data_IF_939262865752
#
_entry.id   IF_939262865752
#
_cell.length_a   1.000
_cell.length_b   1.000
_cell.length_c   1.000
_cell.angle_alpha   90.00
_cell.angle_beta   90.00
_cell.angle_gamma   90.00
#
_symmetry.space_group_name_H-M   'P 1'
#
loop_
_entity.id
_entity.type
_entity.pdbx_description
1 polymer ?
#
# COMPACT_ATOMS: atom_id res chain seq x y z
N UNK A 1 18.98 16.19 -11.95
CA UNK A 1 19.07 15.23 -12.75
C UNK A 1 18.88 13.56 -11.73
N UNK A 2 18.15 13.46 -12.18
CA UNK A 2 17.40 12.04 -11.00
C UNK A 2 18.71 11.05 -12.06
N UNK A 3 19.02 10.14 -11.16
CA UNK A 3 19.76 8.91 -12.02
C UNK A 3 18.78 8.11 -12.57
N UNK A 4 18.75 8.15 -14.14
CA UNK A 4 17.91 7.46 -15.09
C UNK A 4 17.68 6.04 -14.42
N UNK A 5 16.99 5.00 -13.84
CA UNK A 5 16.69 3.52 -14.17
C UNK A 5 16.83 2.77 -15.24
N UNK A 6 18.51 2.31 -15.50
CA UNK A 6 18.95 2.14 -16.65
C UNK A 6 18.13 0.77 -16.93
N UNK A 7 17.56 0.78 -18.23
CA UNK A 7 16.54 -0.18 -18.95
C UNK A 7 16.89 -1.85 -18.82
N UNK A 8 18.27 -2.05 -18.22
CA UNK A 8 19.24 -3.16 -18.52
C UNK A 8 19.57 -3.47 -17.13
N UNK A 9 18.88 -2.86 -16.06
CA UNK A 9 19.51 -3.50 -14.88
C UNK A 9 18.44 -4.73 -14.53
N UNK A 10 19.32 -6.34 -14.23
CA UNK A 10 18.09 -7.39 -14.15
C UNK A 10 17.80 -7.33 -13.22
N UNK A 11 16.31 -7.63 -13.34
CA UNK A 11 15.00 -7.57 -12.57
C UNK A 11 15.46 -9.43 -11.89
N UNK A 12 16.14 -8.50 -10.45
CA UNK A 12 16.80 -9.61 -9.38
C UNK A 12 15.19 -9.04 -8.36
N UNK A 13 14.31 -10.06 -9.05
CA UNK A 13 12.97 -9.44 -8.34
C UNK A 13 13.55 -9.61 -6.82
N UNK A 14 13.08 -8.47 -5.93
CA UNK A 14 13.00 -8.69 -4.75
C UNK A 14 12.18 -9.92 -3.94
N UNK A 15 12.76 -10.22 -3.35
CA UNK A 15 12.12 -11.20 -2.52
C UNK A 15 11.30 -11.19 -1.04
N UNK A 16 10.49 -11.42 -1.04
CA UNK A 16 10.00 -11.70 0.46
C UNK A 16 11.32 -12.55 1.23
N UNK A 17 11.17 -12.27 2.94
CA UNK A 17 11.86 -12.92 3.61
C UNK A 17 11.44 -13.77 4.95
N UNK A 18 11.81 -14.56 5.17
CA UNK A 18 11.06 -14.76 6.74
C UNK A 18 11.88 -14.35 7.87
N UNK A 19 11.21 -12.74 8.79
CA UNK A 19 11.72 -13.04 10.25
C UNK A 19 11.75 -14.02 10.96
N UNK A 20 13.69 -14.62 11.18
CA UNK A 20 13.50 -16.05 11.98
C UNK A 20 12.99 -16.90 11.67
N UNK A 21 14.19 -17.22 10.76
CA UNK A 21 13.43 -18.34 9.47
C UNK A 21 13.48 -19.81 10.29
N UNK A 22 14.40 -20.27 11.50
CA UNK A 22 14.36 -21.19 12.60
C UNK A 22 13.43 -21.31 13.38
N UNK A 23 12.21 -20.58 13.35
CA UNK A 23 11.46 -20.24 14.13
C UNK A 23 10.43 -21.11 13.50
N UNK A 24 9.46 -22.52 14.38
CA UNK A 24 8.49 -23.11 13.97
C UNK A 24 7.05 -22.12 13.64
N UNK A 25 6.68 -21.80 12.83
CA UNK A 25 5.70 -21.09 12.35
C UNK A 25 4.41 -20.88 13.47
N UNK A 26 3.57 -20.44 13.59
CA UNK A 26 2.68 -20.32 14.53
C UNK A 26 1.15 -21.18 14.03
N UNK A 27 1.32 -22.34 14.60
CA UNK A 27 -0.10 -22.83 14.45
C UNK A 27 -1.10 -23.07 15.09
N UNK A 28 -1.87 -22.48 15.22
CA UNK A 28 -3.35 -22.21 16.38
C UNK A 28 -4.42 -22.65 15.47
N UNK A 29 -5.59 -23.87 16.15
CA UNK A 29 -6.32 -23.88 16.29
C UNK A 29 -7.29 -23.02 15.88
N UNK A 30 -8.56 -23.23 14.89
CA UNK A 30 -9.63 -22.42 14.64
C UNK A 30 -10.33 -21.55 16.35
N UNK A 31 -10.45 -22.70 16.94
CA UNK A 31 -11.03 -22.12 18.50
C UNK A 31 -10.58 -21.26 18.74
N UNK A 32 -9.29 -20.42 18.83
CA UNK A 32 -8.32 -19.77 19.49
C UNK A 32 -9.20 -18.75 18.97
N UNK A 33 -8.55 -18.81 17.63
CA UNK A 33 -9.59 -17.35 16.58
C UNK A 33 -10.73 -17.18 16.68
N UNK A 34 -11.72 -18.07 17.33
CA UNK A 34 -13.00 -17.76 17.58
C UNK A 34 -12.93 -17.21 18.67
N UNK A 35 -12.18 -17.75 19.92
CA UNK A 35 -11.99 -17.02 21.56
C UNK A 35 -12.05 -15.47 21.03
N UNK A 36 -10.76 -14.89 20.47
CA UNK A 36 -10.56 -13.57 20.19
C UNK A 36 -11.93 -13.16 19.36
N UNK A 37 -12.28 -13.62 18.18
CA UNK A 37 -13.58 -12.50 17.78
C UNK A 37 -14.70 -12.19 18.14
N UNK A 38 -15.07 -13.47 19.44
CA UNK A 38 -16.38 -13.51 19.73
C UNK A 38 -16.63 -12.33 20.67
N UNK A 39 -17.74 -11.57 20.99
CA UNK A 39 -18.60 -10.48 21.65
C UNK A 39 -17.56 -11.00 23.40
N UNK A 40 -16.99 -10.13 23.82
CA UNK A 40 -16.32 -10.06 25.35
C UNK A 40 -14.96 -10.72 24.94
N UNK A 41 -14.66 -11.13 23.72
CA UNK A 41 -13.54 -11.27 23.38
C UNK A 41 -12.46 -10.67 23.38
N UNK A 42 -11.09 -10.65 22.86
CA UNK A 42 -9.87 -9.71 22.86
C UNK A 42 -9.76 -8.81 22.11
N UNK A 43 -10.74 -8.77 20.58
CA UNK A 43 -11.30 -8.04 19.80
C UNK A 43 -12.27 -7.59 19.99
N UNK A 44 -12.96 -7.54 20.91
CA UNK A 44 -14.43 -6.89 21.39
C UNK A 44 -14.09 -5.41 22.53
N UNK A 45 -13.36 -4.35 21.83
CA UNK A 45 -13.46 -3.09 22.42
C UNK A 45 -14.34 -2.48 23.17
N UNK A 46 -16.01 -3.09 23.45
CA UNK A 46 -16.92 -2.86 24.03
C UNK A 46 -16.84 -2.72 25.41
N UNK A 47 -15.76 -3.25 25.94
CA UNK A 47 -15.67 -3.28 27.69
C UNK A 47 -13.64 -2.55 27.59
N UNK A 48 -13.21 -2.47 26.59
CA UNK A 48 -11.37 -1.90 26.78
C UNK A 48 -11.20 -0.97 27.97
N UNK A 49 -10.63 -1.14 28.31
CA UNK A 49 -10.00 -0.29 29.15
C UNK A 49 -8.78 0.38 29.18
N UNK A 50 -8.55 0.33 28.04
CA UNK A 50 -7.13 0.77 27.02
C UNK A 50 -7.45 2.43 27.03
N UNK A 51 -6.76 3.34 27.58
CA UNK A 51 -6.71 4.85 27.20
C UNK A 51 -6.32 5.32 26.18
N UNK A 52 -5.22 3.98 25.27
CA UNK A 52 -4.57 4.14 23.95
C UNK A 52 -5.38 5.13 23.07
N UNK A 53 -6.87 4.57 22.74
CA UNK A 53 -7.81 5.31 21.93
C UNK A 53 -7.52 6.46 21.86
N UNK A 54 -7.48 7.28 23.06
CA UNK A 54 -7.46 8.60 23.20
C UNK A 54 -6.02 9.19 23.26
N UNK A 55 -4.75 8.95 22.97
CA UNK A 55 -3.02 9.53 22.69
C UNK A 55 -3.37 8.82 21.65
N UNK A 56 -3.50 7.80 21.00
CA UNK A 56 -2.94 7.61 19.62
C UNK A 56 -3.70 7.94 18.36
N UNK A 57 -2.94 8.86 17.42
CA UNK A 57 -3.81 9.16 16.08
C UNK A 57 -4.24 7.92 15.73
N UNK A 58 -5.76 7.71 15.63
CA UNK A 58 -6.52 6.61 14.54
C UNK A 58 -6.27 6.84 13.22
N UNK A 59 -5.29 7.24 12.62
CA UNK A 59 -4.43 7.38 11.27
C UNK A 59 -3.52 6.31 11.05
N UNK A 60 -2.75 6.03 12.22
CA UNK A 60 -1.47 5.24 12.09
C UNK A 60 -1.92 3.87 11.40
N UNK A 61 -3.09 2.99 11.64
CA UNK A 61 -3.01 2.22 10.57
C UNK A 61 -3.10 2.70 9.20
N UNK A 62 -3.95 3.75 8.75
CA UNK A 62 -4.01 4.03 7.32
C UNK A 62 -2.53 4.72 6.54
N UNK A 63 -1.60 4.81 8.10
CA UNK A 63 -0.32 5.58 7.38
C UNK A 63 0.65 4.26 7.46
N UNK A 64 0.37 2.98 7.97
CA UNK A 64 0.83 1.91 8.09
C UNK A 64 0.99 0.86 6.43
N UNK A 65 -0.46 1.01 6.14
CA UNK A 65 -1.37 0.59 5.12
C UNK A 65 -0.63 1.55 3.64
N UNK A 66 -0.63 2.40 4.07
CA UNK A 66 0.32 3.58 2.89
C UNK A 66 1.93 2.87 2.27
N UNK A 67 2.56 3.03 3.78
CA UNK A 67 3.65 1.82 3.79
C UNK A 67 4.06 1.17 2.87
N UNK A 68 3.12 -0.14 3.92
CA UNK A 68 3.21 -1.48 2.94
C UNK A 68 2.81 -1.28 1.47
N UNK A 69 2.02 -0.14 0.96
CA UNK A 69 1.99 0.07 -0.19
C UNK A 69 3.06 0.12 -1.29
N UNK A 70 4.14 0.75 -0.45
CA UNK A 70 4.95 1.26 -1.37
C UNK A 70 6.00 -0.04 -1.40
N UNK A 71 6.44 -0.61 -0.09
CA UNK A 71 7.59 -1.66 0.02
C UNK A 71 7.35 -2.86 -0.02
N UNK A 72 5.79 -2.75 -0.52
CA UNK A 72 5.22 -5.16 -1.02
C UNK A 72 4.16 -4.49 -1.67
N UNK A 73 4.15 -5.75 -2.69
CA UNK A 73 3.59 -5.98 -3.88
C UNK A 73 3.32 -7.09 -4.22
N UNK A 74 2.93 -8.33 -3.59
CA UNK A 74 2.97 -9.64 -4.42
C UNK A 74 2.10 -9.60 -5.49
N UNK A 75 2.89 -9.99 -6.84
CA UNK A 75 2.13 -10.48 -8.02
C UNK A 75 2.21 -12.18 -8.54
N UNK A 76 2.42 -12.92 -7.57
CA UNK A 76 2.93 -14.34 -7.61
C UNK A 76 1.68 -15.03 -8.01
N UNK A 77 2.00 -15.95 -9.02
CA UNK A 77 0.12 -16.67 -9.69
C UNK A 77 -0.11 -17.53 -7.86
N UNK A 78 -1.96 -17.50 -7.84
CA UNK A 78 -1.99 -18.47 -6.78
C UNK A 78 -2.31 -19.77 -7.71
N UNK A 79 -1.38 -20.72 -6.36
CA UNK A 79 -1.07 -21.95 -6.71
C UNK A 79 -1.73 -23.21 -5.72
N UNK A 80 -1.91 -23.82 -5.99
CA UNK A 80 -2.88 -25.30 -4.81
C UNK A 80 -1.41 -25.18 -4.02
N UNK A 81 -0.38 -24.83 -4.18
CA UNK A 81 0.57 -25.48 -2.93
C UNK A 81 1.29 -24.01 -2.44
N UNK A 82 1.79 -23.79 -1.16
CA UNK A 82 2.75 -22.60 -0.51
C UNK A 82 4.07 -23.13 -0.78
N UNK A 83 4.30 -22.44 -2.28
CA UNK A 83 5.69 -22.43 -2.06
C UNK A 83 6.22 -21.26 -2.15
N UNK A 84 6.69 -20.78 -0.99
CA UNK A 84 7.35 -19.91 -0.39
C UNK A 84 8.43 -19.17 -1.72
N UNK A 85 9.40 -20.15 -1.99
CA UNK A 85 10.30 -19.85 -3.20
C UNK A 85 9.76 -19.28 -4.19
N UNK A 86 8.64 -19.41 -4.75
CA UNK A 86 7.61 -18.71 -5.74
C UNK A 86 7.44 -17.39 -5.36
N UNK A 87 7.42 -16.88 -4.19
CA UNK A 87 6.49 -15.34 -3.36
C UNK A 87 7.75 -14.65 -3.88
N UNK A 88 7.08 -13.52 -5.15
CA UNK A 88 8.29 -12.02 -5.61
C UNK A 88 7.96 -10.67 -5.04
N UNK A 89 8.08 -10.14 -4.87
CA UNK A 89 7.68 -8.72 -4.56
C UNK A 89 8.20 -7.70 -5.76
N UNK A 90 7.16 -7.35 -6.27
CA UNK A 90 7.13 -6.70 -7.38
C UNK A 90 7.30 -5.09 -7.20
N UNK A 91 7.64 -4.75 -5.87
CA UNK A 91 8.40 -3.64 -5.77
C UNK A 91 9.53 -3.76 -5.24
N UNK A 92 9.95 -2.29 -5.36
CA UNK A 92 11.24 -1.98 -4.62
C UNK A 92 11.09 -2.18 -2.86
N UNK A 93 12.02 -3.09 -2.01
CA UNK A 93 11.89 -3.08 -0.56
C UNK A 93 12.38 -1.86 -0.03
N UNK A 94 12.01 -0.68 -0.04
CA UNK A 94 12.35 0.27 -0.09
C UNK A 94 11.15 1.71 0.42
N UNK A 95 11.60 2.86 1.01
CA UNK A 95 10.77 3.68 0.98
C UNK A 95 11.33 5.00 0.01
N UNK A 96 11.13 4.98 -1.46
CA UNK A 96 11.08 5.43 -2.49
C UNK A 96 9.71 5.78 -2.81
N UNK A 97 8.11 5.57 -2.28
CA UNK A 97 7.36 5.88 -2.68
C UNK A 97 7.09 5.85 -4.06
N UNK A 98 7.37 4.70 -4.70
CA UNK A 98 6.86 4.27 -6.40
C UNK A 98 5.40 3.89 -6.26
N UNK A 99 4.57 3.74 -5.17
CA UNK A 99 3.44 3.55 -5.03
C UNK A 99 2.59 4.89 -5.62
N UNK A 100 3.22 6.18 -5.60
CA UNK A 100 2.81 7.61 -5.58
C UNK A 100 3.75 7.77 -6.99
N UNK A 101 4.53 8.11 -7.10
CA UNK A 101 6.00 8.54 -8.22
C UNK A 101 5.69 7.41 -9.56
N UNK A 102 5.32 6.30 -9.19
CA UNK A 102 5.79 5.11 -10.52
C UNK A 102 7.06 5.14 -10.86
N UNK A 103 7.19 5.18 -12.18
CA UNK A 103 8.80 5.32 -12.64
C UNK A 103 8.99 6.92 -13.07
N UNK A 104 8.33 8.09 -12.11
CA UNK A 104 8.62 9.01 -12.76
C UNK A 104 7.88 9.69 -14.10
N UNK A 105 8.13 11.37 -14.13
CA UNK A 105 7.84 11.68 -15.53
C UNK A 105 7.74 11.43 -16.67
N UNK A 106 8.85 10.71 -17.14
CA UNK A 106 9.47 9.76 -18.24
C UNK A 106 8.68 8.06 -18.01
N UNK A 107 9.04 7.21 -17.18
CA UNK A 107 8.22 6.40 -17.35
C UNK A 107 6.80 5.98 -16.82
N UNK A 108 6.18 7.18 -16.30
CA UNK A 108 4.61 7.37 -16.02
C UNK A 108 4.40 8.58 -16.20
N UNK A 109 3.89 8.78 -17.37
CA UNK A 109 3.99 10.63 -17.97
C UNK A 109 2.30 10.79 -17.89
N UNK A 110 1.52 9.88 -17.37
CA UNK A 110 -0.11 10.33 -17.60
C UNK A 110 -0.20 10.49 -16.10
N UNK A 111 0.80 10.32 -14.76
CA UNK A 111 0.42 11.07 -13.35
C UNK A 111 0.71 12.27 -13.22
N UNK A 112 1.78 12.96 -14.04
CA UNK A 112 2.52 13.73 -14.30
C UNK A 112 1.86 15.34 -15.17
N UNK A 113 1.23 15.88 -14.97
CA UNK A 113 0.89 17.49 -15.30
C UNK A 113 1.88 17.66 -16.73
N UNK A 114 1.44 17.56 -18.18
CA UNK A 114 2.30 18.00 -19.06
C UNK A 114 2.50 19.75 -19.19
N UNK A 115 1.72 20.59 -18.38
CA UNK A 115 2.49 21.58 -18.58
C UNK A 115 3.49 22.22 -17.48
N UNK A 116 3.92 21.01 -16.00
CA UNK A 116 5.16 20.91 -15.28
C UNK A 116 4.83 19.83 -15.21
N UNK A 117 5.65 19.25 -15.77
CA UNK A 117 6.27 17.85 -15.15
C UNK A 117 6.73 17.51 -14.13
N UNK A 118 7.09 18.45 -13.05
CA UNK A 118 7.40 18.23 -11.52
C UNK A 118 6.19 18.28 -10.83
N UNK A 119 4.74 18.56 -11.47
CA UNK A 119 3.73 18.49 -10.53
C UNK A 119 2.98 17.11 -10.88
N UNK A 120 2.34 16.55 -10.27
CA UNK A 120 1.06 15.44 -10.22
C UNK A 120 -0.16 15.55 -11.06
N UNK A 121 -0.91 15.29 -11.36
CA UNK A 121 -2.23 15.63 -11.84
C UNK A 121 -3.11 15.13 -10.58
N UNK A 122 -3.81 16.57 -10.06
CA UNK A 122 -5.30 16.51 -9.39
C UNK A 122 -6.40 16.23 -10.16
N UNK A 123 -7.15 15.38 -9.53
CA UNK A 123 -8.50 15.03 -9.84
C UNK A 123 -9.40 16.19 -8.89
N UNK A 124 -10.91 16.47 -9.38
CA UNK A 124 -11.67 17.46 -8.78
C UNK A 124 -12.63 16.50 -7.94
N UNK A 125 -13.01 16.27 -6.82
CA UNK A 125 -13.85 16.42 -5.75
C UNK A 125 -14.93 16.58 -6.04
N UNK A 126 -15.86 16.81 -5.27
CA UNK A 126 -17.36 16.75 -5.50
C UNK A 126 -18.06 18.10 -5.17
N UNK A 127 -17.11 18.96 -5.36
CA UNK A 127 -17.46 20.21 -4.87
C UNK A 127 -16.76 20.56 -6.45
N UNK A 128 -16.00 20.04 -6.81
CA UNK A 128 -14.97 21.02 -7.44
C UNK A 128 -13.57 21.34 -7.73
N UNK A 129 -13.07 21.02 -6.49
CA UNK A 129 -11.97 21.40 -6.03
C UNK A 129 -10.81 20.31 -6.41
N UNK A 130 -9.70 20.63 -6.36
CA UNK A 130 -8.55 19.77 -7.37
C UNK A 130 -8.20 19.18 -5.83
N UNK A 131 -8.77 18.46 -5.18
CA UNK A 131 -8.67 17.80 -3.88
C UNK A 131 -8.87 15.97 -4.19
N UNK A 132 -8.44 15.81 -4.82
CA UNK A 132 -9.21 13.87 -5.18
C UNK A 132 -8.10 13.19 -6.47
N UNK A 133 -7.89 12.07 -6.67
CA UNK A 133 -7.41 11.52 -7.13
C UNK A 133 -7.62 11.91 -8.52
N UNK A 134 -7.10 12.25 -9.53
CA UNK A 134 -7.53 12.10 -11.15
C UNK A 134 -7.90 10.84 -11.13
N UNK A 135 -9.12 10.64 -12.04
CA UNK A 135 -9.73 9.43 -12.48
C UNK A 135 -10.58 9.46 -13.70
N UNK A 136 -10.20 8.43 -14.23
CA UNK A 136 -10.68 8.07 -16.01
C UNK A 136 -12.16 8.35 -15.69
N UNK A 137 -12.35 8.68 -17.20
CA UNK A 137 -14.02 8.18 -17.22
C UNK A 137 -15.21 6.78 -17.11
N UNK A 138 -14.57 6.06 -16.34
CA UNK A 138 -15.03 4.93 -15.37
C UNK A 138 -14.87 5.32 -13.89
N UNK A 139 -14.55 6.07 -13.62
CA UNK A 139 -14.43 6.24 -12.01
C UNK A 139 -12.48 6.03 -11.59
N UNK A 140 -11.89 5.11 -12.43
CA UNK A 140 -10.49 4.58 -12.23
C UNK A 140 -9.74 5.70 -11.78
N UNK A 141 -8.88 5.64 -10.33
CA UNK A 141 -8.09 6.30 -10.31
C UNK A 141 -6.80 6.03 -11.04
N UNK A 142 -5.98 7.17 -11.60
CA UNK A 142 -4.67 7.05 -12.08
C UNK A 142 -3.54 7.51 -11.22
N UNK A 143 -2.98 6.39 -10.91
CA UNK A 143 -2.15 6.24 -9.73
C UNK A 143 -1.27 5.02 -10.04
N UNK A 144 0.05 5.46 -9.14
CA UNK A 144 1.03 4.31 -9.62
C UNK A 144 0.77 2.77 -9.00
N UNK A 145 -0.19 2.46 -7.86
CA UNK A 145 -0.17 1.57 -7.10
C UNK A 145 -2.44 1.34 -7.29
N UNK A 146 -2.43 0.60 -7.88
CA UNK A 146 -4.19 0.88 -7.35
C UNK A 146 -4.71 0.73 -6.31
N UNK A 147 -3.53 -0.28 -5.42
CA UNK A 147 -3.95 -0.45 -3.56
C UNK A 147 -4.19 1.21 -2.90
N UNK A 148 -3.65 2.14 -3.90
CA UNK A 148 -3.68 4.01 -3.19
C UNK A 148 -5.14 4.05 -3.31
N UNK A 149 -6.13 3.28 -3.90
CA UNK A 149 -7.63 3.73 -4.08
C UNK A 149 -8.58 2.87 -3.69
N UNK A 150 -7.80 1.87 -2.39
CA UNK A 150 -8.70 0.73 -1.59
C UNK A 150 -10.37 1.74 -1.36
N UNK A 151 -10.13 2.31 -0.49
CA UNK A 151 -10.40 3.01 0.79
C UNK A 151 -10.01 4.85 0.29
N UNK A 152 -11.19 5.28 0.67
CA UNK A 152 -11.11 7.25 0.69
C UNK A 152 -9.82 7.79 1.85
N UNK A 153 -9.40 6.96 2.63
CA UNK A 153 -8.71 7.36 3.96
C UNK A 153 -7.15 7.39 2.88
N UNK A 154 -6.67 6.10 2.17
CA UNK A 154 -5.96 5.85 1.76
C UNK A 154 -5.65 6.62 0.61
N UNK A 155 -6.93 7.06 -0.14
CA UNK A 155 -6.54 7.92 -1.72
C UNK A 155 -6.59 8.99 -1.42
N UNK A 156 -6.66 9.71 0.31
CA UNK A 156 -6.68 11.05 0.63
C UNK A 156 -5.10 11.54 1.02
N UNK A 157 -4.88 10.09 2.05
CA UNK A 157 -3.52 9.70 2.05
C UNK A 157 -2.22 9.90 0.88
N UNK A 158 -3.05 9.70 -0.39
CA UNK A 158 -1.87 9.84 -1.28
C UNK A 158 -1.96 11.58 -1.99
N UNK A 159 -3.23 11.90 -1.51
CA UNK A 159 -3.59 13.17 -2.23
C UNK A 159 -2.42 14.12 -1.59
N UNK A 160 -2.18 13.81 -0.15
CA UNK A 160 -1.87 14.52 1.14
C UNK A 160 -0.18 14.55 0.55
N UNK A 161 -0.01 13.55 -0.05
CA UNK A 161 1.57 13.69 -0.90
C UNK A 161 2.14 14.00 -2.07
N UNK A 162 0.82 14.62 -2.65
CA UNK A 162 1.01 15.45 -3.87
C UNK A 162 0.98 16.94 -3.92
#
# INVERSE_FOLDING_TARGET
>A
MAPGRNIDAPLSGHRYTRMFPDLPHLSIGPEVLHALGRAGGACDTRYSTRAESETVAAGWPVFGQFIAHDVTADRSPVTHHDDEALLRNARSARLDLECVYGDGPVGSPFLFSRKDPAKMLLGLNDRGDADDLPRNQEGIALVGDPRQDVHLLISQMHVAML
#
